data_IF_468739860522
#
_entry.id   IF_468739860522
#
_cell.length_a   1.000
_cell.length_b   1.000
_cell.length_c   1.000
_cell.angle_alpha   90.00
_cell.angle_beta   90.00
_cell.angle_gamma   90.00
#
_symmetry.space_group_name_H-M   'P 1'
#
loop_
_entity.id
_entity.type
_entity.pdbx_description
1 polymer ?
#
# COMPACT_ATOMS: atom_id res chain seq x y z
N UNK A 1 -0.39 6.57 -9.02
CA UNK A 1 -1.40 7.73 -8.19
C UNK A 1 -0.59 7.63 -6.90
N UNK A 2 -0.87 9.02 -6.42
CA UNK A 2 -0.30 9.50 -5.15
C UNK A 2 -1.45 8.97 -3.66
N UNK A 3 -1.37 8.82 -2.84
CA UNK A 3 -1.93 8.66 -1.76
C UNK A 3 -3.04 9.87 -1.63
N UNK A 4 -2.82 10.98 -1.66
CA UNK A 4 -3.51 11.93 -1.91
C UNK A 4 -4.47 12.76 -2.67
N UNK A 5 -4.40 11.70 -3.85
CA UNK A 5 -5.18 11.81 -4.91
C UNK A 5 -5.82 10.39 -5.01
N UNK A 6 -5.72 9.32 -4.24
CA UNK A 6 -6.46 8.63 -3.87
C UNK A 6 -7.64 8.77 -2.96
N UNK A 7 -7.32 9.40 -2.09
CA UNK A 7 -7.86 9.40 -1.13
C UNK A 7 -9.12 10.95 -1.54
N UNK A 8 -8.68 11.93 -2.68
CA UNK A 8 -9.50 13.10 -3.11
C UNK A 8 -10.77 12.25 -3.78
N UNK A 9 -10.17 11.03 -4.51
CA UNK A 9 -10.98 10.17 -5.70
C UNK A 9 -11.82 9.51 -5.43
N UNK A 10 -11.25 9.01 -4.21
CA UNK A 10 -12.28 7.41 -3.38
C UNK A 10 -12.46 6.83 -4.25
N UNK A 11 -11.95 5.94 -5.53
CA UNK A 11 -12.13 5.40 -6.14
C UNK A 11 -12.92 4.29 -5.93
N UNK A 12 -14.18 3.87 -6.34
CA UNK A 12 -14.84 2.02 -5.95
C UNK A 12 -13.94 1.07 -7.12
N UNK A 13 -13.67 1.48 -8.03
CA UNK A 13 -12.84 0.63 -9.00
C UNK A 13 -11.81 1.10 -10.08
N UNK A 14 -10.76 0.57 -9.97
CA UNK A 14 -9.09 1.45 -11.01
C UNK A 14 -8.61 0.02 -11.95
N UNK A 15 -8.86 0.44 -12.92
CA UNK A 15 -8.23 -0.39 -14.49
C UNK A 15 -6.75 0.22 -14.61
N UNK A 16 -5.60 -0.56 -14.03
CA UNK A 16 -3.90 -0.09 -14.83
C UNK A 16 -4.01 -1.11 -16.22
N UNK A 17 -3.72 -0.18 -16.85
CA UNK A 17 -3.26 -0.84 -18.63
C UNK A 17 -1.95 -0.60 -18.60
N UNK A 18 -1.55 -2.24 -18.65
CA UNK A 18 0.67 -2.44 -18.39
C UNK A 18 -0.07 -3.74 -19.61
N UNK A 19 1.61 -4.32 -19.97
CA UNK A 19 1.61 -5.44 -20.74
C UNK A 19 2.37 -5.85 -19.63
N UNK A 20 1.84 -7.33 -20.25
CA UNK A 20 2.48 -8.92 -19.83
C UNK A 20 4.11 -8.85 -19.57
N UNK A 21 4.81 -8.70 -18.67
CA UNK A 21 6.45 -8.83 -18.67
C UNK A 21 6.64 -7.66 -19.49
N UNK A 22 6.51 -6.00 -18.89
CA UNK A 22 6.86 -5.28 -19.47
C UNK A 22 7.86 -4.83 -18.72
N UNK A 23 8.82 -4.20 -18.88
CA UNK A 23 10.55 -3.97 -18.62
C UNK A 23 10.42 -3.40 -17.03
N UNK A 24 9.47 -2.50 -17.49
CA UNK A 24 9.25 -1.31 -16.48
C UNK A 24 8.77 -1.37 -14.82
N UNK A 25 8.52 -2.89 -14.91
CA UNK A 25 7.75 -3.22 -13.93
C UNK A 25 6.47 -2.99 -13.38
N UNK A 26 5.54 -2.60 -14.09
CA UNK A 26 4.13 -2.14 -13.95
C UNK A 26 3.48 -3.30 -13.47
N UNK A 27 2.00 -3.37 -12.74
CA UNK A 27 2.00 -2.46 -11.72
C UNK A 27 3.18 -1.85 -10.70
N UNK A 28 3.71 -1.38 -10.02
CA UNK A 28 4.52 -1.27 -9.08
C UNK A 28 3.67 -1.20 -7.73
N UNK A 29 4.22 -1.96 -7.15
CA UNK A 29 3.96 -3.22 -5.20
C UNK A 29 3.33 -1.86 -4.74
N UNK A 30 3.79 -0.08 -4.84
CA UNK A 30 3.29 0.67 -3.81
C UNK A 30 2.16 1.01 -4.47
N UNK A 31 1.95 1.37 -5.47
CA UNK A 31 0.38 1.63 -6.38
C UNK A 31 -0.86 0.26 -5.91
N UNK A 32 -0.03 -1.26 -6.55
CA UNK A 32 -1.06 -2.08 -5.97
C UNK A 32 -1.30 -2.11 -4.07
N UNK A 33 -0.83 -1.65 -3.26
CA UNK A 33 -0.57 -1.41 -2.10
C UNK A 33 -1.31 -0.72 -1.50
N UNK A 34 -1.85 0.89 -2.13
CA UNK A 34 -2.35 1.67 -1.77
C UNK A 34 -3.90 1.15 -2.44
N UNK A 35 -4.28 1.05 -3.71
CA UNK A 35 -5.71 0.36 -4.15
C UNK A 35 -5.82 -0.48 -2.71
N UNK A 36 -5.24 -1.77 -2.37
CA UNK A 36 -5.71 -2.45 -1.19
C UNK A 36 -5.92 -2.12 -0.37
N UNK A 37 -4.82 -0.93 0.26
CA UNK A 37 -5.38 -0.46 1.91
C UNK A 37 -6.41 0.35 1.52
N UNK A 38 -7.13 0.80 0.78
CA UNK A 38 -8.32 2.11 0.13
C UNK A 38 -9.33 0.96 -0.16
N UNK A 39 -9.01 -0.20 -0.63
CA UNK A 39 -10.54 -1.31 -0.83
C UNK A 39 -11.15 -1.34 -2.31
N UNK A 40 -9.59 -0.83 -3.08
CA UNK A 40 -10.57 -0.38 -4.41
C UNK A 40 -10.41 -1.45 -5.53
N UNK A 41 -11.38 -2.11 -5.80
CA UNK A 41 -11.26 -3.26 -6.59
C UNK A 41 -10.72 -2.88 -8.25
N UNK A 42 -9.44 -3.62 -8.32
CA UNK A 42 -8.43 -3.33 -9.07
C UNK A 42 -8.52 -4.72 -10.40
N UNK A 43 -8.35 -4.10 -11.61
CA UNK A 43 -8.69 -4.53 -12.85
C UNK A 43 -7.00 -4.54 -13.67
N UNK A 44 -6.43 -5.33 -14.27
CA UNK A 44 -5.28 -5.26 -14.74
C UNK A 44 -5.57 -5.89 -16.23
N UNK A 45 -4.89 -5.41 -17.41
CA UNK A 45 -4.03 -5.69 -18.36
C UNK A 45 -3.80 -6.84 -18.95
N UNK A 46 -2.05 -6.57 -17.87
CA UNK A 46 -1.96 -7.41 -17.58
C UNK A 46 -1.82 -9.25 -17.34
N UNK A 47 -3.02 -9.29 -16.37
CA UNK A 47 -3.28 -10.61 -16.00
C UNK A 47 -4.50 -10.84 -16.83
N UNK A 48 -5.49 -9.46 -17.06
CA UNK A 48 -6.69 -10.32 -17.51
C UNK A 48 -6.92 -9.95 -19.35
N UNK A 49 -6.05 -9.56 -20.10
CA UNK A 49 -6.29 -9.20 -21.23
C UNK A 49 -6.99 -7.69 -21.10
N UNK A 50 -8.04 -8.07 -22.57
CA UNK A 50 -9.17 -6.43 -22.58
C UNK A 50 -10.18 -6.72 -21.40
N UNK A 51 -10.05 -5.83 -21.24
CA UNK A 51 -11.59 -4.87 -19.51
C UNK A 51 -12.39 -4.29 -20.51
N UNK A 52 -13.68 -4.68 -20.45
CA UNK A 52 -14.61 -4.06 -20.96
C UNK A 52 -15.50 -3.49 -19.72
N UNK A 53 -15.53 -2.68 -19.62
CA UNK A 53 -16.74 -1.98 -18.74
C UNK A 53 -18.17 -1.19 -19.39
N UNK A 54 -19.38 -1.68 -18.83
CA UNK A 54 -20.25 -1.10 -19.24
C UNK A 54 -20.99 -0.25 -17.64
N UNK A 55 -21.53 0.63 -18.48
CA UNK A 55 -22.07 1.80 -17.93
C UNK A 55 -24.01 2.36 -18.44
N UNK A 56 -24.83 1.36 -17.30
CA UNK A 56 -26.19 2.20 -17.63
C UNK A 56 -26.65 3.50 -17.17
N UNK A 57 -25.43 4.53 -16.51
CA UNK A 57 -25.57 5.41 -15.85
C UNK A 57 -26.05 4.94 -14.25
N UNK A 58 -26.15 3.94 -13.61
CA UNK A 58 -26.48 3.87 -12.61
C UNK A 58 -25.85 2.06 -11.60
N UNK A 59 -25.43 1.25 -12.43
CA UNK A 59 -24.35 0.38 -12.18
C UNK A 59 -23.63 -0.29 -13.61
N UNK A 60 -22.14 -0.68 -13.21
CA UNK A 60 -20.98 -0.92 -13.98
C UNK A 60 -20.56 -2.50 -14.01
N UNK A 61 -21.09 -3.11 -15.18
CA UNK A 61 -20.88 -4.62 -15.26
C UNK A 61 -19.73 -4.63 -15.91
N UNK A 62 -18.96 -5.77 -15.62
CA UNK A 62 -17.51 -6.25 -16.17
C UNK A 62 -17.57 -7.42 -16.98
N UNK A 63 -16.81 -7.21 -18.11
CA UNK A 63 -16.56 -8.79 -18.41
C UNK A 63 -15.49 -9.89 -17.80
N UNK A 64 -15.07 -9.32 -16.79
CA UNK A 64 -14.15 -10.11 -16.06
C UNK A 64 -14.33 -9.98 -14.30
N UNK A 65 -13.47 -10.62 -13.47
CA UNK A 65 -13.91 -10.12 -11.45
C UNK A 65 -12.70 -9.21 -11.21
N UNK A 66 -12.29 -8.30 -10.34
CA UNK A 66 -11.36 -7.58 -9.85
C UNK A 66 -10.33 -9.03 -9.67
N UNK A 67 -9.02 -8.84 -9.73
CA UNK A 67 -7.93 -9.27 -9.57
C UNK A 67 -7.78 -9.26 -8.10
N UNK A 68 -7.42 -10.55 -7.44
CA UNK A 68 -6.89 -10.52 -6.38
C UNK A 68 -5.90 -11.07 -6.22
N UNK A 69 -4.67 -10.71 -7.42
CA UNK A 69 -3.25 -10.88 -7.57
C UNK A 69 -2.62 -9.47 -7.11
N UNK A 70 -1.97 -9.38 -5.83
CA UNK A 70 -1.40 -8.37 -5.65
C UNK A 70 0.25 -8.52 -5.66
N UNK A 71 0.45 -9.09 -6.96
CA UNK A 71 2.04 -9.17 -7.81
C UNK A 71 2.28 -8.30 -8.22
N UNK A 72 3.29 -7.47 -8.20
CA UNK A 72 3.82 -6.50 -9.01
C UNK A 72 4.24 -7.11 -10.54
N UNK A 73 4.31 -5.77 -11.19
CA UNK A 73 5.59 -6.21 -12.45
C UNK A 73 6.57 -7.13 -12.43
N UNK A 74 6.97 -6.70 -11.19
CA UNK A 74 8.72 -6.75 -11.04
C UNK A 74 7.86 -8.39 -10.65
N UNK A 75 7.32 -9.26 -9.91
CA UNK A 75 6.85 -10.36 -9.29
C UNK A 75 7.37 -9.86 -7.77
N UNK A 76 7.38 -8.76 -7.55
CA UNK A 76 7.34 -8.56 -5.95
C UNK A 76 5.80 -8.72 -5.13
N UNK A 77 5.66 -9.45 -4.88
CA UNK A 77 4.64 -9.88 -3.74
C UNK A 77 4.38 -8.71 -2.43
N UNK A 78 3.45 -7.40 -3.05
CA UNK A 78 2.76 -6.77 -1.98
C UNK A 78 2.52 -7.90 -1.02
N UNK A 79 3.03 -7.52 -0.08
CA UNK A 79 2.80 -8.48 1.18
C UNK A 79 1.55 -8.26 2.02
N UNK A 80 0.47 -8.96 2.45
CA UNK A 80 -0.33 -8.48 3.20
C UNK A 80 0.11 -7.48 3.86
N UNK A 81 -0.79 -5.72 3.89
CA UNK A 81 -0.80 -5.42 4.49
C UNK A 81 -0.45 -5.64 5.95
N UNK A 82 0.03 -5.30 6.90
CA UNK A 82 -0.13 -5.48 8.41
C UNK A 82 -1.80 -5.09 8.16
N UNK A 83 -2.56 -5.99 9.01
CA UNK A 83 -3.75 -5.78 9.22
C UNK A 83 -3.43 -3.94 9.59
N UNK A 84 -4.69 -3.21 9.72
CA UNK A 84 -4.18 -1.88 10.21
C UNK A 84 -4.56 -1.98 11.61
N UNK A 85 -5.16 -3.19 12.21
CA UNK A 85 -5.22 -3.82 13.83
C UNK A 85 -4.23 -4.80 14.18
N UNK A 86 -3.21 -4.87 13.23
CA UNK A 86 -2.24 -5.68 13.49
C UNK A 86 -0.88 -5.12 14.08
N UNK A 87 -1.04 -5.85 15.34
CA UNK A 87 -0.48 -5.29 16.90
C UNK A 87 1.10 -6.03 15.91
N UNK A 88 2.19 -4.42 15.79
CA UNK A 88 3.54 -4.68 15.25
C UNK A 88 4.41 -4.06 15.99
N UNK A 89 5.85 -4.65 16.38
CA UNK A 89 6.50 -4.16 16.70
C UNK A 89 7.37 -2.89 15.74
N UNK A 90 7.61 -1.31 16.31
CA UNK A 90 8.04 -0.44 16.15
C UNK A 90 8.86 -0.03 16.18
N UNK A 91 9.99 0.55 15.88
CA UNK A 91 11.46 1.41 16.26
C UNK A 91 11.11 2.83 16.28
N UNK A 92 10.95 3.31 17.69
CA UNK A 92 10.73 4.77 17.19
C UNK A 92 11.54 5.86 17.81
N UNK A 93 11.57 6.93 17.32
CA UNK A 93 12.14 7.76 17.75
C UNK A 93 12.07 9.01 18.72
N UNK A 94 12.40 8.67 20.15
CA UNK A 94 11.62 9.65 21.16
C UNK A 94 11.66 11.04 20.44
N UNK A 95 13.04 11.47 19.91
CA UNK A 95 12.95 12.91 19.99
C UNK A 95 12.13 13.42 18.84
N UNK A 96 12.11 12.66 17.41
CA UNK A 96 11.94 13.20 16.41
C UNK A 96 10.48 12.30 16.17
N UNK A 97 9.94 12.09 16.69
CA UNK A 97 8.48 11.20 17.05
C UNK A 97 7.95 10.74 15.92
N UNK A 98 8.97 10.05 15.26
CA UNK A 98 9.11 9.33 13.95
C UNK A 98 9.42 7.49 14.16
N UNK A 99 8.27 6.99 13.78
CA UNK A 99 8.17 5.43 13.63
C UNK A 99 8.59 4.43 13.07
N UNK A 100 9.32 3.15 12.78
CA UNK A 100 9.98 2.83 11.53
C UNK A 100 9.60 1.26 11.91
N UNK A 101 9.65 0.34 10.72
CA UNK A 101 9.94 -1.13 10.83
C UNK A 101 11.55 -1.32 11.19
N UNK A 102 11.50 -2.61 12.51
CA UNK A 102 12.89 -2.80 13.13
C UNK A 102 14.04 -3.13 11.87
N UNK A 103 13.83 -3.57 10.88
CA UNK A 103 14.56 -3.39 9.56
C UNK A 103 15.37 -2.35 9.09
N UNK A 104 14.46 -1.55 9.08
CA UNK A 104 14.51 -0.03 8.20
C UNK A 104 16.29 0.73 8.58
N UNK A 105 16.82 1.21 7.76
CA UNK A 105 17.90 1.65 7.71
C UNK A 105 18.08 2.97 8.88
N UNK A 106 16.88 3.63 8.76
CA UNK A 106 16.83 4.32 10.05
C UNK A 106 17.04 4.34 11.42
N UNK A 107 16.45 3.08 11.31
CA UNK A 107 15.87 2.39 12.98
C UNK A 107 17.34 1.85 13.46
N UNK A 108 18.00 0.99 12.18
CA UNK A 108 19.39 0.78 12.74
C UNK A 108 20.48 1.83 13.09
N UNK A 109 20.44 2.61 12.33
CA UNK A 109 20.93 3.67 12.58
C UNK A 109 20.99 4.50 13.55
N UNK A 110 19.75 4.14 14.19
CA UNK A 110 19.24 5.24 15.34
C UNK A 110 20.02 4.73 16.80
N UNK A 111 20.45 6.14 17.35
CA UNK A 111 21.56 6.24 18.62
C UNK A 111 20.79 5.76 19.54
N UNK A 112 20.64 4.95 20.44
CA UNK A 112 19.97 4.04 21.51
C UNK A 112 19.45 4.89 22.12
N UNK A 113 20.02 5.75 22.91
CA UNK A 113 19.49 7.06 23.32
C UNK A 113 18.03 7.55 23.07
N UNK A 114 17.65 7.20 21.81
CA UNK A 114 16.99 7.93 21.31
C UNK A 114 15.62 6.57 20.45
N UNK A 115 15.96 5.85 20.97
CA UNK A 115 15.19 4.38 20.10
C UNK A 115 14.19 3.77 21.11
N UNK A 116 13.24 3.78 20.87
CA UNK A 116 11.54 3.10 21.58
C UNK A 116 11.47 1.90 21.01
N UNK A 117 11.44 0.88 21.69
CA UNK A 117 10.37 -0.36 20.71
C UNK A 117 9.20 -0.14 21.85
N UNK A 118 8.03 -0.11 20.40
CA UNK A 118 6.54 -0.05 21.15
C UNK A 118 5.95 -1.24 19.84
N UNK A 119 4.81 -1.84 20.73
CA UNK A 119 3.84 -2.89 20.25
C UNK A 119 2.98 -2.16 20.31
N UNK A 120 2.29 -2.37 19.36
CA UNK A 120 0.91 -1.02 18.84
C UNK A 120 0.53 -1.22 17.81
N UNK A 121 -0.49 -1.42 17.15
CA UNK A 121 -1.07 -1.04 15.97
C UNK A 121 -0.52 0.42 15.25
N UNK A 122 -0.82 0.11 13.49
CA UNK A 122 -0.12 1.75 13.19
C UNK A 122 -1.04 2.72 13.72
N UNK A 123 -2.06 2.48 13.78
CA UNK A 123 -3.65 3.42 14.02
C UNK A 123 -3.02 4.10 15.47
N UNK A 124 -2.70 3.18 16.57
CA UNK A 124 -2.67 3.40 18.36
C UNK A 124 -1.06 4.69 17.78
N UNK A 125 -0.12 4.15 16.95
CA UNK A 125 1.17 5.02 16.76
C UNK A 125 0.92 6.68 16.16
N UNK A 126 0.05 6.60 15.03
CA UNK A 126 -0.11 7.78 14.97
C UNK A 126 -1.13 8.40 16.04
N UNK A 127 -2.16 8.36 16.73
CA UNK A 127 -2.86 8.58 18.04
C UNK A 127 -2.21 9.06 19.01
N UNK A 128 -0.92 8.43 19.38
CA UNK A 128 0.04 8.59 20.45
C UNK A 128 0.70 9.86 19.61
N UNK A 129 0.97 10.36 18.20
CA UNK A 129 2.02 11.52 17.86
C UNK A 129 3.09 10.95 17.03
N UNK A 130 2.88 9.36 16.78
CA UNK A 130 4.15 9.60 16.22
C UNK A 130 3.73 9.57 14.02
N UNK A 131 4.66 9.67 13.40
CA UNK A 131 4.88 9.84 12.60
C UNK A 131 5.26 8.89 11.55
N UNK A 132 4.57 8.09 10.38
CA UNK A 132 5.38 7.06 9.79
C UNK A 132 6.51 7.63 8.80
N UNK A 133 7.49 6.48 9.39
CA UNK A 133 8.89 6.50 8.34
C UNK A 133 8.58 7.17 6.87
N UNK A 134 9.26 8.20 6.09
CA UNK A 134 8.51 7.82 4.63
C UNK A 134 9.29 7.21 3.93
N UNK A 135 10.54 6.56 4.49
CA UNK A 135 11.21 5.54 3.95
C UNK A 135 10.78 4.08 3.71
N UNK A 136 10.68 3.31 4.79
CA UNK A 136 10.16 2.10 5.25
C UNK A 136 8.33 2.04 5.49
N UNK A 137 7.80 3.50 5.61
CA UNK A 137 6.33 3.26 5.53
C UNK A 137 5.38 2.33 6.53
N UNK A 138 5.90 2.40 7.76
CA UNK A 138 5.26 1.48 8.77
C UNK A 138 4.01 2.01 9.01
#
# INVERSE_FOLDING_TARGET
SSEDFLNAVSPTYAVISCGEDNSYGHPHAEVLNSFRMTGVKVFRTDEQGSILAKSDGKTITWNCSSTESWISGNGTHVSEVPDADAVNTYVCNSNTKKFHYPDCSSAVDMKEENRVEIKATRAEMIKQGYEPCKGCKP
#
